data_IF_282135449262
#
_entry.id   IF_282135449262
#
_cell.length_a   1.000
_cell.length_b   1.000
_cell.length_c   1.000
_cell.angle_alpha   90.00
_cell.angle_beta   90.00
_cell.angle_gamma   90.00
#
_symmetry.space_group_name_H-M   'P 1'
#
loop_
_entity.id
_entity.type
_entity.pdbx_description
1 polymer ?
#
# COMPACT_ATOMS: atom_id res chain seq x y z
N UNK A 1 -34.55 18.53 27.03
CA UNK A 1 -34.35 16.71 26.18
C UNK A 1 -34.86 16.93 24.81
N UNK A 2 -34.12 16.68 24.01
CA UNK A 2 -33.37 16.37 22.58
C UNK A 2 -33.00 15.37 22.23
N UNK A 3 -34.05 14.20 21.31
CA UNK A 3 -34.08 12.99 21.86
C UNK A 3 -32.50 12.72 20.46
N UNK A 4 -32.77 11.78 20.80
CA UNK A 4 -30.98 11.14 20.43
C UNK A 4 -31.14 10.39 18.86
N UNK A 5 -31.40 11.18 17.81
CA UNK A 5 -31.89 10.67 16.59
C UNK A 5 -30.87 10.74 15.20
N UNK A 6 -29.87 11.03 16.15
CA UNK A 6 -28.75 11.16 14.71
C UNK A 6 -27.39 10.69 15.29
N UNK A 7 -26.86 9.93 15.28
CA UNK A 7 -25.49 9.26 15.21
C UNK A 7 -25.55 7.77 14.87
N UNK A 8 -26.58 7.41 15.43
CA UNK A 8 -26.66 5.38 15.54
C UNK A 8 -26.82 4.88 13.15
N UNK A 9 -25.97 5.04 12.86
CA UNK A 9 -25.85 4.65 11.39
C UNK A 9 -24.33 4.82 10.47
N UNK A 10 -23.67 4.72 11.15
CA UNK A 10 -22.10 4.75 10.61
C UNK A 10 -21.42 3.58 10.98
N UNK A 11 -22.13 1.91 11.17
CA UNK A 11 -21.31 1.11 11.16
C UNK A 11 -20.94 0.43 10.02
N UNK A 12 -20.77 0.89 8.66
CA UNK A 12 -20.34 0.20 7.88
C UNK A 12 -18.86 0.01 8.28
N UNK A 13 -18.33 -0.73 8.48
CA UNK A 13 -16.55 -1.70 8.63
C UNK A 13 -16.23 -1.14 7.14
N UNK A 14 -15.94 -0.25 7.06
CA UNK A 14 -14.30 0.13 6.28
C UNK A 14 -13.37 -0.70 7.49
N UNK A 15 -13.08 -1.80 6.39
CA UNK A 15 -12.20 -2.70 6.60
C UNK A 15 -11.56 -1.28 6.50
N UNK A 16 -10.43 -0.38 7.33
CA UNK A 16 -9.64 0.35 7.37
C UNK A 16 -8.30 0.17 7.12
N UNK A 17 -8.72 -1.03 6.67
CA UNK A 17 -6.38 -1.74 5.88
C UNK A 17 -6.36 -0.50 4.84
N UNK A 18 -5.52 0.42 5.68
CA UNK A 18 -4.53 1.20 5.63
C UNK A 18 -2.99 0.44 4.65
N UNK A 19 -2.99 0.04 3.44
CA UNK A 19 -2.08 -0.32 2.41
C UNK A 19 -1.13 0.91 2.12
N UNK A 20 0.22 0.71 2.51
CA UNK A 20 0.97 1.63 1.82
C UNK A 20 2.32 1.19 1.64
N UNK A 21 3.01 1.59 0.31
CA UNK A 21 4.43 1.50 0.24
C UNK A 21 5.13 2.39 0.05
N UNK A 22 6.13 1.90 1.02
CA UNK A 22 7.52 3.04 1.29
C UNK A 22 8.77 2.17 0.69
N UNK A 23 9.73 3.43 0.40
CA UNK A 23 10.94 2.94 -0.28
C UNK A 23 11.72 2.82 1.61
N UNK A 24 12.53 1.57 1.42
CA UNK A 24 13.26 1.15 2.73
C UNK A 24 14.86 1.17 2.22
N UNK A 25 15.69 1.86 2.95
CA UNK A 25 17.10 1.93 2.63
C UNK A 25 17.54 0.09 3.17
N UNK A 26 17.78 -0.32 1.56
CA UNK A 26 19.14 -1.02 1.87
C UNK A 26 20.31 -1.04 2.22
N UNK A 27 20.98 -2.25 2.33
CA UNK A 27 22.42 -1.65 2.70
C UNK A 27 23.33 -2.58 1.59
N UNK A 28 22.92 -2.85 0.20
CA UNK A 28 23.45 -2.89 -0.86
C UNK A 28 23.10 -2.44 -2.17
N UNK A 29 23.32 -0.90 -1.89
CA UNK A 29 22.52 -0.12 -3.27
C UNK A 29 21.68 0.08 -3.71
N UNK A 30 20.95 -1.14 -3.46
CA UNK A 30 19.58 -1.93 -3.82
C UNK A 30 18.36 -0.82 -2.85
N UNK A 31 17.68 -0.29 -3.54
CA UNK A 31 16.36 0.37 -2.93
C UNK A 31 15.36 -0.44 -2.93
N UNK A 32 15.08 -1.18 -1.46
CA UNK A 32 13.65 -2.00 -1.28
C UNK A 32 12.50 -1.35 -1.04
N UNK A 33 11.53 -1.70 -1.36
CA UNK A 33 10.40 -1.16 -1.23
C UNK A 33 9.67 -2.34 -0.12
N UNK A 34 9.09 -1.34 1.18
CA UNK A 34 8.42 -2.37 1.86
C UNK A 34 6.88 -1.89 2.28
N UNK A 35 5.67 -2.96 1.77
CA UNK A 35 4.25 -2.90 1.80
C UNK A 35 3.77 -3.02 3.04
N UNK A 36 3.40 -1.90 3.94
CA UNK A 36 2.85 -2.18 5.35
C UNK A 36 1.04 -2.22 5.34
N UNK A 37 0.96 -2.59 6.07
CA UNK A 37 -0.74 -2.90 6.18
C UNK A 37 -0.82 -2.45 7.98
N UNK A 38 -1.44 -1.60 8.31
CA UNK A 38 -2.16 -0.55 8.89
C UNK A 38 -0.28 -0.02 9.92
N UNK A 39 0.29 0.01 9.41
CA UNK A 39 1.54 0.51 9.63
C UNK A 39 2.29 -0.77 9.92
N UNK A 40 2.46 -2.05 9.99
CA UNK A 40 3.58 -3.03 9.92
C UNK A 40 3.53 -3.38 8.79
N UNK A 41 5.04 -3.67 8.54
CA UNK A 41 5.38 -4.31 7.21
C UNK A 41 5.15 -5.91 7.02
N UNK A 42 4.77 -6.24 6.27
CA UNK A 42 3.94 -7.45 5.54
C UNK A 42 4.77 -7.64 4.32
N UNK A 43 5.53 -7.20 3.98
CA UNK A 43 6.20 -7.68 2.83
C UNK A 43 7.66 -7.11 2.66
N UNK A 44 8.74 -7.53 1.55
CA UNK A 44 9.60 -6.52 1.28
C UNK A 44 10.18 -7.20 -0.30
N UNK A 45 9.96 -6.24 -0.89
CA UNK A 45 10.89 -6.07 -2.80
C UNK A 45 11.86 -5.12 -2.57
N UNK A 46 12.95 -6.06 -2.73
CA UNK A 46 14.22 -5.38 -3.24
C UNK A 46 14.35 -5.83 -4.96
N UNK A 47 14.53 -4.55 -5.37
CA UNK A 47 14.72 -4.19 -6.70
C UNK A 47 15.88 -3.54 -7.25
N UNK A 48 16.35 -3.61 -8.20
CA UNK A 48 17.25 -3.06 -9.08
C UNK A 48 16.90 -1.67 -9.31
N UNK A 49 18.08 -0.42 -9.32
CA UNK A 49 17.02 0.87 -9.37
C UNK A 49 16.32 1.42 -10.23
N UNK A 50 16.80 0.94 -11.44
CA UNK A 50 16.24 0.88 -12.76
C UNK A 50 14.61 -0.07 -12.74
N UNK A 51 14.69 -1.06 -12.25
CA UNK A 51 13.19 -1.39 -12.15
C UNK A 51 12.53 -1.25 -10.82
N UNK A 52 13.02 -0.02 -9.75
CA UNK A 52 12.48 0.62 -8.39
C UNK A 52 11.81 1.64 -9.44
N UNK A 53 12.42 2.51 -10.04
CA UNK A 53 11.82 3.58 -10.67
C UNK A 53 10.33 3.34 -11.38
N UNK A 54 10.53 2.04 -12.37
CA UNK A 54 9.56 1.51 -13.33
C UNK A 54 8.57 1.35 -12.32
N UNK A 55 8.44 0.47 -10.96
CA UNK A 55 7.44 0.32 -10.00
C UNK A 55 6.74 0.91 -9.41
N UNK A 56 7.41 2.02 -9.19
CA UNK A 56 6.70 3.82 -8.78
C UNK A 56 6.00 4.29 -9.56
N UNK A 57 6.33 4.56 -10.68
CA UNK A 57 5.98 4.91 -11.53
C UNK A 57 4.81 4.04 -12.06
N UNK A 58 4.58 2.93 -11.94
CA UNK A 58 2.94 2.23 -12.49
C UNK A 58 2.40 2.23 -11.24
N UNK A 59 2.65 2.08 -10.01
CA UNK A 59 2.25 2.53 -8.81
C UNK A 59 1.42 3.60 -8.66
N UNK A 60 2.01 4.96 -9.06
CA UNK A 60 1.65 5.91 -9.14
C UNK A 60 0.72 6.14 -10.15
N UNK A 61 0.28 5.47 -11.23
CA UNK A 61 -0.47 5.71 -12.75
C UNK A 61 -1.94 4.88 -12.17
N UNK A 62 -1.37 3.74 -11.34
CA UNK A 62 -2.68 2.95 -10.97
C UNK A 62 -3.53 3.74 -9.55
N UNK A 63 -2.73 4.20 -8.59
CA UNK A 63 -3.25 5.21 -7.63
C UNK A 63 -3.90 6.47 -8.46
N UNK A 64 -3.82 6.72 -10.12
CA UNK A 64 -3.99 7.85 -9.98
C UNK A 64 -5.52 7.54 -10.80
N UNK A 65 -5.25 6.28 -11.64
CA UNK A 65 -6.72 5.50 -11.85
C UNK A 65 -7.99 5.15 -11.15
N UNK A 66 -7.77 5.47 -9.38
CA UNK A 66 -8.50 4.32 -8.53
C UNK A 66 -8.28 2.88 -8.65
N UNK A 67 -7.12 2.43 -8.99
CA UNK A 67 -6.22 0.70 -8.90
C UNK A 67 -5.23 0.33 -8.04
N UNK A 68 -5.56 1.20 -7.21
CA UNK A 68 -4.67 1.01 -5.81
C UNK A 68 -3.92 -0.25 -5.11
N UNK A 69 -5.39 -0.65 -5.37
CA UNK A 69 -5.12 -2.34 -4.79
C UNK A 69 -4.27 -3.19 -5.92
N UNK A 70 -4.57 -2.87 -7.42
CA UNK A 70 -3.83 -3.51 -8.16
C UNK A 70 -2.35 -3.56 -7.93
N UNK A 71 -1.36 -2.32 -7.73
CA UNK A 71 -0.66 -2.12 -7.49
C UNK A 71 0.24 -3.11 -6.23
N UNK A 72 -0.99 -2.78 -5.28
CA UNK A 72 -0.49 -3.87 -4.13
C UNK A 72 -0.47 -5.42 -4.32
N UNK A 73 -1.25 -5.67 -5.45
CA UNK A 73 -1.50 -7.16 -5.69
C UNK A 73 -0.35 -7.39 -6.18
N UNK A 74 -0.21 -6.97 -7.46
CA UNK A 74 1.85 -7.04 -7.98
C UNK A 74 2.85 -6.68 -7.04
N UNK A 75 2.52 -5.73 -6.11
CA UNK A 75 3.58 -5.60 -4.94
C UNK A 75 3.56 -7.36 -4.65
N UNK A 76 2.59 -7.76 -3.88
CA UNK A 76 2.33 -9.01 -3.06
C UNK A 76 2.77 -9.86 -3.87
N UNK A 77 2.58 -10.20 -5.15
CA UNK A 77 2.83 -11.21 -6.23
C UNK A 77 4.59 -11.32 -6.46
N UNK A 78 5.28 -10.06 -6.34
CA UNK A 78 6.60 -10.01 -6.83
C UNK A 78 7.21 -10.39 -5.64
N UNK A 79 6.79 -10.08 -4.63
CA UNK A 79 7.06 -10.52 -3.33
C UNK A 79 7.58 -12.01 -2.82
N UNK A 80 6.68 -12.64 -3.37
CA UNK A 80 6.96 -13.95 -3.30
C UNK A 80 7.36 -14.67 -3.97
N UNK A 81 8.11 -13.90 -5.23
CA UNK A 81 8.72 -15.15 -6.17
C UNK A 81 10.17 -15.43 -6.00
#
# INVERSE_FOLDING_TARGET
MASARSRQASDAAHDDTVLEVIQVPCESHAACLELRENGHGVATLCLEADMLEVFLDLEAAYRQQGLGDSAIMAFRQLSQS
#
